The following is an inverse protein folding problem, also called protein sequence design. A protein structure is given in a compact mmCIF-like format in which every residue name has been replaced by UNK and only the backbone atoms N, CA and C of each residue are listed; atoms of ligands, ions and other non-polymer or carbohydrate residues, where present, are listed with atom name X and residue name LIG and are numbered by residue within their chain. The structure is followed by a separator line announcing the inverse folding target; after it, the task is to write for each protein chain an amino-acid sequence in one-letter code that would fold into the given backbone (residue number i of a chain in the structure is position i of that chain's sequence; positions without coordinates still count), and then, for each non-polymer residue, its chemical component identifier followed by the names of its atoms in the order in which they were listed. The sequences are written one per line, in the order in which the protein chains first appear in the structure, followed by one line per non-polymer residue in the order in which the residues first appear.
data_IF_835499067478
#
_entry.id   IF_835499067478
#
_cell.length_a   1.000
_cell.length_b   1.000
_cell.length_c   1.000
_cell.angle_alpha   90.00
_cell.angle_beta   90.00
_cell.angle_gamma   90.00
#
_symmetry.space_group_name_H-M   'P 1'
#
loop_
_entity.id
_entity.type
_entity.pdbx_description
1 polymer ?
#
# COMPACT_ATOMS: atom_id res chain seq x y z
N UNK A 1 9.17 -18.50 2.50
CA UNK A 1 7.91 -18.35 3.68
C UNK A 1 6.45 -18.10 3.04
N UNK A 2 5.84 -18.90 3.31
CA UNK A 2 4.23 -18.04 3.54
C UNK A 2 4.37 -17.26 4.43
N UNK A 3 2.96 -16.44 3.62
CA UNK A 3 2.35 -15.26 4.71
C UNK A 3 2.23 -14.04 3.54
N UNK A 4 1.48 -12.81 4.21
CA UNK A 4 1.23 -11.78 3.44
C UNK A 4 1.74 -10.58 3.39
N UNK A 5 1.97 -10.00 2.79
CA UNK A 5 2.36 -8.59 2.11
C UNK A 5 1.18 -7.54 1.90
N UNK A 6 1.24 -6.81 3.12
CA UNK A 6 0.29 -5.25 2.66
C UNK A 6 1.46 -3.88 2.39
N UNK A 7 0.91 -3.18 1.05
CA UNK A 7 1.70 -2.86 0.29
C UNK A 7 0.60 -1.19 0.41
N UNK A 8 1.55 -0.66 0.19
CA UNK A 8 0.85 1.18 0.45
C UNK A 8 1.36 2.00 -0.70
N UNK A 9 0.71 1.84 -1.58
CA UNK A 9 1.30 2.18 -3.19
C UNK A 9 1.42 3.72 -3.27
N UNK A 10 0.85 4.29 -2.52
CA UNK A 10 1.20 5.84 -2.73
C UNK A 10 2.40 6.99 -1.98
N UNK A 11 2.71 5.81 -0.74
CA UNK A 11 3.82 5.90 -0.23
C UNK A 11 5.09 4.91 -0.90
N UNK A 12 5.55 5.64 -1.33
CA UNK A 12 6.70 4.67 -1.98
C UNK A 12 7.84 3.86 -1.06
N UNK A 13 8.21 2.47 -1.06
CA UNK A 13 8.71 1.98 -0.47
C UNK A 13 7.90 1.31 0.74
N UNK A 14 6.57 1.51 1.50
CA UNK A 14 6.15 1.33 2.42
C UNK A 14 5.34 0.04 2.33
N UNK A 15 5.59 -1.19 2.84
CA UNK A 15 5.24 -2.40 3.07
C UNK A 15 5.65 -3.38 4.30
N UNK A 16 4.79 -3.97 4.59
CA UNK A 16 5.11 -4.82 6.01
C UNK A 16 4.50 -6.01 5.33
N UNK A 17 5.31 -6.81 6.28
CA UNK A 17 5.24 -8.73 5.98
C UNK A 17 3.89 -9.09 7.49
N UNK A 18 3.42 -9.99 7.16
CA UNK A 18 2.65 -10.91 8.54
C UNK A 18 2.25 -12.24 8.03
N UNK A 19 2.27 -13.30 9.34
CA UNK A 19 1.72 -14.31 8.26
C UNK A 19 0.84 -14.59 8.57
N UNK A 20 -0.14 -13.59 9.10
CA UNK A 20 -1.82 -13.28 8.22
C UNK A 20 -1.99 -12.23 8.06
N UNK A 21 -2.73 -11.99 7.34
CA UNK A 21 -3.61 -11.05 6.94
C UNK A 21 -3.32 -9.52 7.66
N UNK A 22 -4.14 -9.83 8.82
CA UNK A 22 -4.75 -8.69 9.82
C UNK A 22 -3.39 -8.89 10.42
N UNK A 23 -1.92 -9.06 10.63
CA UNK A 23 -0.75 -8.95 11.49
C UNK A 23 0.15 -7.79 10.25
N UNK A 24 -0.25 -8.40 8.99
CA UNK A 24 0.84 -7.53 7.35
C UNK A 24 -0.22 -5.83 7.72
N UNK A 25 -1.19 -6.48 7.93
CA UNK A 25 -2.13 -4.91 7.83
C UNK A 25 -2.06 -4.22 8.98
N UNK A 26 -1.75 -4.48 10.36
CA UNK A 26 -1.10 -3.90 11.51
C UNK A 26 -0.22 -3.23 11.51
N UNK A 27 1.20 -4.04 10.90
CA UNK A 27 2.12 -3.81 10.66
C UNK A 27 2.51 -2.39 9.77
N UNK A 28 1.88 -2.49 8.77
CA UNK A 28 1.33 -1.64 7.52
C UNK A 28 1.24 -0.47 7.96
N UNK A 29 0.38 -0.13 9.17
CA UNK A 29 -0.07 0.93 9.50
C UNK A 29 0.94 1.65 10.31
N UNK A 30 2.10 0.90 11.11
CA UNK A 30 2.71 1.34 12.03
C UNK A 30 4.20 1.85 11.19
N UNK A 31 4.62 1.07 9.82
CA UNK A 31 4.94 1.66 8.90
C UNK A 31 4.70 3.07 7.91
N UNK A 32 3.44 3.20 7.49
CA UNK A 32 2.66 4.65 7.39
C UNK A 32 3.20 6.01 8.15
N UNK A 33 2.99 5.58 9.50
CA UNK A 33 3.47 6.21 10.59
C UNK A 33 4.38 6.85 10.49
N UNK A 34 5.68 5.86 10.80
CA UNK A 34 7.16 6.14 10.68
C UNK A 34 7.06 6.82 9.40
N UNK A 35 7.18 6.63 8.11
CA UNK A 35 7.24 6.99 6.78
C UNK A 35 7.01 8.54 6.98
N UNK A 36 5.75 8.74 7.05
CA UNK A 36 5.19 10.40 7.25
C UNK A 36 5.79 11.19 8.42
N UNK A 37 6.38 10.47 9.19
CA UNK A 37 6.95 11.41 10.35
C UNK A 37 8.34 11.46 9.89
N UNK A 38 8.97 10.35 9.21
CA UNK A 38 10.22 11.05 8.52
C UNK A 38 10.24 11.91 7.19
N UNK A 39 9.00 12.06 6.60
CA UNK A 39 9.22 12.63 5.71
C UNK A 39 8.19 14.05 6.32
N UNK A 40 7.96 14.19 7.29
CA UNK A 40 8.12 15.86 7.93
C UNK A 40 8.90 15.66 8.25
N UNK A 41 10.02 15.51 8.64
CA UNK A 41 11.74 15.75 9.29
C UNK A 41 12.36 16.13 8.38
N UNK A 42 12.21 15.11 6.65
CA UNK A 42 13.20 15.62 5.67
C UNK A 42 12.28 16.86 5.18
N UNK A 43 11.57 17.35 5.77
CA UNK A 43 10.49 18.12 4.48
C UNK A 43 10.03 17.45 3.15
N UNK A 44 9.94 16.53 2.72
CA UNK A 44 9.06 15.72 1.90
C UNK A 44 8.06 15.95 1.77
N UNK A 45 7.73 16.00 -0.10
CA UNK A 45 6.32 15.97 0.01
C UNK A 45 5.67 14.34 0.40
N UNK A 46 4.54 15.28 0.82
CA UNK A 46 3.56 13.70 0.97
C UNK A 46 2.57 13.24 0.66
N UNK A 47 2.38 12.58 -0.85
CA UNK A 47 1.00 12.58 -1.91
C UNK A 47 -0.39 12.35 -1.06
N UNK A 48 -1.33 12.88 -1.44
CA UNK A 48 -2.53 12.55 -0.92
C UNK A 48 -3.20 11.32 -1.01
N UNK A 49 -3.77 11.10 -0.26
CA UNK A 49 -4.59 9.39 -0.19
C UNK A 49 -5.33 8.96 -1.46
N UNK A 50 -5.33 8.10 -2.44
CA UNK A 50 -5.84 7.74 -3.56
C UNK A 50 -6.67 6.45 -3.42
N UNK A 51 -6.54 6.21 -1.99
CA UNK A 51 -7.54 4.74 -2.14
C UNK A 51 -8.68 5.29 -2.94
N UNK A 52 -9.86 6.18 -2.46
CA UNK A 52 -11.06 6.13 -2.95
C UNK A 52 -11.05 6.25 -4.50
N UNK A 53 -10.42 6.00 -5.28
CA UNK A 53 -10.08 6.04 -6.81
C UNK A 53 -10.01 5.01 -7.00
N UNK A 54 -8.69 4.29 -6.48
CA UNK A 54 -8.13 2.89 -6.90
C UNK A 54 -9.48 1.62 -6.41
N UNK A 55 -9.98 1.96 -5.60
CA UNK A 55 -11.51 1.36 -4.62
C UNK A 55 -12.32 1.68 -6.29
N UNK A 56 -12.77 2.90 -6.56
CA UNK A 56 -13.72 3.13 -7.64
C UNK A 56 -13.29 1.96 -8.83
N UNK A 57 -11.88 2.03 -9.31
CA UNK A 57 -11.75 1.78 -10.06
C UNK A 57 -11.72 -0.06 -10.08
N UNK A 58 -11.46 -0.93 -8.87
CA UNK A 58 -11.99 -1.97 -8.52
C UNK A 58 -12.99 -2.32 -8.74
N UNK A 59 -13.97 -1.40 -8.10
CA UNK A 59 -15.67 -1.62 -8.25
C UNK A 59 -16.17 -1.56 -9.57
N UNK A 60 -15.44 -0.90 -10.22
CA UNK A 60 -16.04 -0.55 -11.97
C UNK A 60 -15.45 -1.54 -12.59
N UNK A 61 -14.93 -2.55 -12.11
CA UNK A 61 -13.84 -3.45 -13.21
C UNK A 61 -13.12 -2.99 -14.13
N UNK A 62 -12.54 -1.84 -13.59
CA UNK A 62 -11.51 -1.02 -14.57
C UNK A 62 -9.46 -1.98 -14.13
N UNK A 63 -9.45 -2.60 -13.06
CA UNK A 63 -8.59 -3.53 -12.30
C UNK A 63 -8.56 -4.47 -13.03
N UNK A 64 -6.86 -4.60 -12.97
CA UNK A 64 -6.05 -6.05 -13.96
C UNK A 64 -6.34 -6.58 -15.12
N UNK A 65 -5.85 -5.44 -16.44
CA UNK A 65 -5.78 -6.24 -17.67
C UNK A 65 -5.00 -7.87 -17.36
N UNK A 66 -5.68 -8.14 -18.45
CA UNK A 66 -5.24 -9.80 -18.93
C UNK A 66 -3.66 -9.24 -19.14
N UNK A 67 -2.90 -10.50 -19.10
CA UNK A 67 -1.97 -11.37 -19.54
C UNK A 67 -2.28 -12.63 -20.04
N UNK A 68 -2.81 -12.17 -21.12
CA UNK A 68 -2.29 -13.68 -21.98
C UNK A 68 -1.26 -13.56 -22.88
N UNK A 69 -0.21 -13.78 -22.77
CA UNK A 69 0.59 -13.95 -23.66
C UNK A 69 1.42 -15.31 -23.88
N UNK A 70 0.94 -15.81 -24.79
CA UNK A 70 2.07 -17.27 -25.29
C UNK A 70 2.23 -18.09 -24.31
#
# INVERSE_FOLDING_TARGET
DEGFIAVVPELAGCSAFGETEEEALSEVKVAIGLWLDTAREEGREIPEPSGREHLRDILAGRGIAREQMA
#
